data_IF_536724168061
#
_entry.id   IF_536724168061
#
_cell.length_a   1.000
_cell.length_b   1.000
_cell.length_c   1.000
_cell.angle_alpha   90.00
_cell.angle_beta   90.00
_cell.angle_gamma   90.00
#
_symmetry.space_group_name_H-M   'P 1'
#
loop_
_entity.id
_entity.type
_entity.pdbx_description
1 polymer ?
#
# COMPACT_ATOMS: atom_id res chain seq x y z
N UNK A 1 11.14 33.12 36.74
CA UNK A 1 10.98 32.29 35.33
C UNK A 1 11.56 32.55 34.33
N UNK A 2 12.81 31.57 33.96
CA UNK A 2 13.29 31.55 32.61
C UNK A 2 13.38 30.29 32.98
N UNK A 3 13.25 29.08 31.75
CA UNK A 3 14.13 28.04 31.23
C UNK A 3 14.58 28.04 30.02
N UNK A 4 16.01 27.33 30.64
CA UNK A 4 16.55 27.36 29.60
C UNK A 4 16.05 25.86 28.23
N UNK A 5 16.43 26.28 26.43
CA UNK A 5 16.32 25.38 25.91
C UNK A 5 17.58 24.15 25.72
N UNK A 6 16.63 23.20 26.54
CA UNK A 6 17.77 21.67 25.57
C UNK A 6 17.85 21.94 24.27
N UNK A 7 19.04 21.78 23.91
CA UNK A 7 19.40 21.08 22.30
C UNK A 7 19.40 19.82 22.43
N UNK A 8 18.47 19.49 21.78
CA UNK A 8 18.60 17.76 21.83
C UNK A 8 17.53 17.43 20.29
N UNK A 9 18.49 17.26 19.55
CA UNK A 9 17.87 17.34 17.82
C UNK A 9 18.86 16.11 17.14
N UNK A 10 19.56 15.07 17.92
CA UNK A 10 20.30 14.15 16.97
C UNK A 10 19.11 13.27 16.69
N UNK A 11 19.11 13.15 15.43
CA UNK A 11 18.57 11.76 13.99
C UNK A 11 17.61 10.94 14.85
N UNK A 12 16.62 11.05 14.26
CA UNK A 12 15.64 10.21 14.03
C UNK A 12 15.81 9.40 13.05
N UNK A 13 16.47 8.34 13.06
CA UNK A 13 16.66 7.28 11.92
C UNK A 13 15.42 6.17 12.33
N UNK A 14 15.34 5.55 11.83
CA UNK A 14 14.64 4.68 11.96
C UNK A 14 13.78 3.78 13.06
N UNK A 15 12.47 4.29 13.54
CA UNK A 15 11.55 3.47 14.15
C UNK A 15 10.90 2.62 13.33
N UNK A 16 11.29 1.36 13.18
CA UNK A 16 10.46 0.08 12.34
C UNK A 16 9.49 0.06 13.77
N UNK A 17 8.13 -0.01 13.84
CA UNK A 17 7.21 -0.37 14.75
C UNK A 17 7.30 -1.65 15.38
N UNK A 18 6.76 -2.54 16.64
CA UNK A 18 6.93 -3.63 16.39
C UNK A 18 5.62 -4.46 15.83
N UNK A 19 6.15 -5.94 15.38
CA UNK A 19 5.09 -6.36 14.98
C UNK A 19 3.93 -6.56 15.59
N UNK A 20 2.71 -6.51 15.05
CA UNK A 20 1.19 -6.32 15.69
C UNK A 20 0.75 -4.92 15.25
N UNK A 21 1.64 -4.07 15.51
CA UNK A 21 1.18 -2.53 15.41
C UNK A 21 0.52 -2.00 13.90
N UNK A 22 -0.98 -1.34 13.88
CA UNK A 22 -1.66 -0.96 13.01
C UNK A 22 -0.78 -0.24 11.86
N UNK A 23 0.22 0.50 13.03
CA UNK A 23 1.31 1.35 11.47
C UNK A 23 2.11 -0.12 10.43
N UNK A 24 2.27 -1.09 10.35
CA UNK A 24 2.08 -2.22 9.73
C UNK A 24 1.36 -2.69 8.42
N UNK A 25 0.12 -2.50 9.21
CA UNK A 25 -1.13 -2.57 8.01
C UNK A 25 -1.29 -1.63 7.00
N UNK A 26 -0.53 -0.91 6.91
CA UNK A 26 -0.61 -0.27 5.44
C UNK A 26 -0.06 -1.08 4.48
N UNK A 27 1.20 -2.22 4.83
CA UNK A 27 2.13 -2.49 3.91
C UNK A 27 2.08 -4.39 4.32
N UNK A 28 1.23 -4.68 4.08
CA UNK A 28 1.30 -6.43 4.78
C UNK A 28 2.71 -7.09 4.65
N UNK A 29 2.57 -8.11 5.47
CA UNK A 29 3.96 -8.97 5.61
C UNK A 29 4.62 -9.27 4.27
N UNK A 30 4.78 -9.53 3.38
CA UNK A 30 5.10 -9.61 2.18
C UNK A 30 5.92 -8.08 1.51
N UNK A 31 4.92 -7.11 1.74
CA UNK A 31 5.25 -6.29 0.77
C UNK A 31 4.14 -5.66 0.32
N UNK A 32 3.14 -6.54 -0.01
CA UNK A 32 1.77 -5.51 -0.62
C UNK A 32 0.75 -5.07 0.10
N UNK A 33 0.47 -4.03 -0.51
CA UNK A 33 -0.06 -2.78 -0.18
C UNK A 33 -2.08 -3.23 -0.12
N UNK A 34 -2.27 -2.72 1.04
CA UNK A 34 -3.77 -3.14 1.53
C UNK A 34 -4.70 -2.27 0.79
N UNK A 35 -5.66 -2.85 -0.33
CA UNK A 35 -6.57 -2.61 -0.94
C UNK A 35 -7.83 -1.33 -0.52
N UNK A 36 -7.66 -2.27 1.00
CA UNK A 36 -9.50 -1.44 1.45
C UNK A 36 -8.39 -0.90 3.35
N UNK A 37 -7.58 -0.35 2.96
CA UNK A 37 -6.68 0.26 4.16
C UNK A 37 -7.21 1.93 4.31
N UNK A 38 -6.61 2.25 5.17
CA UNK A 38 -6.85 4.09 5.36
C UNK A 38 -6.37 4.60 4.16
N UNK A 39 -5.14 4.36 3.18
CA UNK A 39 -4.41 5.20 2.25
C UNK A 39 -5.71 5.03 0.85
N UNK A 40 -6.28 3.99 0.73
CA UNK A 40 -7.96 3.79 0.10
C UNK A 40 -8.84 4.48 0.11
N UNK A 41 -9.35 4.05 1.65
CA UNK A 41 -10.70 5.29 1.71
C UNK A 41 -9.89 6.89 1.68
N UNK A 42 -8.66 7.36 1.73
CA UNK A 42 -8.18 8.87 2.18
C UNK A 42 -8.33 9.74 0.53
N UNK A 43 -7.61 8.75 -0.04
CA UNK A 43 -6.96 8.75 -1.20
C UNK A 43 -7.26 7.47 -2.26
N UNK A 44 -8.01 6.70 -2.76
CA UNK A 44 -8.28 6.15 -3.73
C UNK A 44 -7.11 6.12 -4.96
N UNK A 45 -7.25 7.21 -5.60
CA UNK A 45 -6.71 7.18 -7.06
C UNK A 45 -5.21 8.15 -6.65
N UNK A 46 -4.89 8.55 -5.82
CA UNK A 46 -3.63 8.85 -5.35
C UNK A 46 -2.98 7.47 -5.20
N UNK A 47 -3.34 6.23 -4.79
CA UNK A 47 -2.98 5.01 -4.37
C UNK A 47 -2.94 4.32 -5.19
N UNK A 48 -4.04 4.08 -6.81
CA UNK A 48 -3.78 3.33 -8.00
C UNK A 48 -2.44 3.85 -8.50
N UNK A 49 -2.18 5.91 -8.87
CA UNK A 49 -1.18 6.46 -9.18
C UNK A 49 -0.17 5.51 -8.67
N UNK A 50 0.42 5.33 -7.07
CA UNK A 50 1.59 4.73 -6.40
C UNK A 50 1.73 3.54 -7.22
N UNK A 51 0.83 2.96 -7.12
CA UNK A 51 1.10 1.23 -7.18
C UNK A 51 1.18 1.18 -8.73
N UNK A 52 0.55 1.51 -9.77
CA UNK A 52 1.01 1.59 -10.94
C UNK A 52 2.54 2.63 -11.28
N UNK A 53 2.82 3.31 -10.60
CA UNK A 53 4.79 3.73 -10.26
C UNK A 53 5.41 2.64 -10.11
N UNK A 54 4.72 2.08 -9.05
CA UNK A 54 5.51 0.89 -8.81
C UNK A 54 5.73 -0.39 -9.36
N UNK A 55 4.36 -1.15 -9.37
CA UNK A 55 4.49 -2.25 -10.44
C UNK A 55 4.03 -2.30 -11.92
N UNK A 56 3.72 -0.89 -12.14
CA UNK A 56 2.87 -1.33 -13.51
C UNK A 56 1.62 -1.12 -13.46
N UNK A 57 1.38 -1.89 -14.56
CA UNK A 57 -0.35 -1.85 -14.92
C UNK A 57 -1.14 -3.43 -14.42
N UNK A 58 -0.53 -3.85 -12.95
CA UNK A 58 -1.10 -5.26 -12.61
C UNK A 58 0.13 -4.79 -11.39
N UNK A 59 -0.67 -4.58 -9.96
CA UNK A 59 0.17 -4.64 -8.78
C UNK A 59 -0.40 -5.77 -7.87
N UNK A 60 0.40 -6.69 -7.04
CA UNK A 60 0.43 -7.66 -5.82
C UNK A 60 -0.52 -6.10 -5.06
N UNK A 61 -1.47 -6.79 -4.42
CA UNK A 61 -2.16 -6.45 -3.46
C UNK A 61 -3.29 -7.03 -2.20
N UNK A 62 -3.24 -6.73 -1.03
CA UNK A 62 -4.18 -7.71 0.12
C UNK A 62 -5.77 -7.10 0.00
N UNK A 63 -6.52 -7.79 -0.09
CA UNK A 63 -7.89 -8.02 0.30
C UNK A 63 -7.92 -8.03 1.61
N UNK A 64 -9.44 -7.80 2.49
CA UNK A 64 -9.59 -7.65 3.62
C UNK A 64 -9.07 -9.41 3.78
N UNK A 65 -8.79 -9.65 4.86
CA UNK A 65 -8.84 -11.15 5.60
C UNK A 65 -7.00 -11.54 5.57
N UNK A 66 -6.49 -10.65 4.73
CA UNK A 66 -5.28 -10.69 3.97
C UNK A 66 -4.86 -11.92 3.00
N UNK A 67 -5.97 -12.23 2.44
CA UNK A 67 -5.90 -12.43 0.90
C UNK A 67 -5.47 -11.80 -0.08
N UNK A 68 -3.98 -12.34 -0.56
CA UNK A 68 -3.40 -12.23 -2.18
C UNK A 68 -4.14 -11.62 -2.84
N UNK A 69 -4.13 -10.91 -3.60
CA UNK A 69 -4.94 -10.67 -5.26
C UNK A 69 -4.20 -9.84 -6.10
N UNK A 70 -4.27 -10.11 -6.94
CA UNK A 70 -4.10 -9.06 -8.51
C UNK A 70 -4.46 -8.01 -8.72
N UNK A 71 -4.49 -6.40 -8.44
CA UNK A 71 -5.17 -5.10 -8.47
C UNK A 71 -4.83 -5.25 -10.60
N UNK A 72 -5.72 -5.20 -11.42
CA UNK A 72 -5.41 -4.69 -12.77
C UNK A 72 -5.78 -3.13 -12.71
N UNK A 73 -4.64 -2.27 -12.95
CA UNK A 73 -4.71 -1.56 -13.14
C UNK A 73 -4.73 -0.14 -14.66
N UNK A 74 -3.91 -1.37 -15.78
CA UNK A 74 -3.87 -1.05 -17.21
C UNK A 74 -5.30 -0.99 -17.90
N UNK A 75 -5.70 0.09 -18.59
CA UNK A 75 -6.68 -0.39 -19.60
C UNK A 75 -6.61 -1.91 -20.38
N UNK A 76 -4.56 -1.86 -20.89
CA UNK A 76 -5.38 -3.12 -21.75
C UNK A 76 -5.40 -4.41 -21.18
N UNK A 77 -4.43 -4.27 -19.97
CA UNK A 77 -4.88 -5.20 -19.07
C UNK A 77 -6.17 -6.07 -18.75
N UNK A 78 -6.78 -4.63 -18.45
CA UNK A 78 -8.17 -4.72 -17.57
C UNK A 78 -9.08 -5.46 -19.19
N UNK A 79 -8.75 -4.73 -20.03
CA UNK A 79 -9.69 -5.27 -21.53
C UNK A 79 -8.92 -6.60 -21.70
N UNK A 80 -8.00 -6.90 -21.44
CA UNK A 80 -7.22 -8.53 -21.87
C UNK A 80 -8.04 -9.89 -21.10
N UNK A 81 -7.88 -9.18 -19.55
CA UNK A 81 -8.70 -10.30 -18.98
C UNK A 81 -10.36 -10.22 -19.20
N UNK A 82 -10.76 -9.11 -19.11
CA UNK A 82 -12.19 -8.88 -19.51
C UNK A 82 -12.79 -10.04 -20.62
N UNK A 83 -12.01 -10.00 -21.63
CA UNK A 83 -12.09 -10.66 -23.07
C UNK A 83 -11.59 -11.95 -22.96
N UNK A 84 -10.93 -12.99 -21.34
CA UNK A 84 -10.82 -13.80 -22.00
C UNK A 84 -11.68 -14.75 -21.12
N UNK A 85 -12.78 -15.11 -20.50
CA UNK A 85 -13.63 -15.56 -19.67
C UNK A 85 -12.82 -17.01 -18.93
N UNK A 86 -12.81 -18.05 -20.17
CA UNK A 86 -12.28 -19.26 -19.66
C UNK A 86 -10.72 -18.88 -19.56
N UNK A 87 -9.95 -18.11 -19.41
CA UNK A 87 -8.47 -18.15 -18.68
C UNK A 87 -8.48 -17.71 -17.47
N UNK A 88 -9.79 -16.06 -17.37
CA UNK A 88 -9.78 -15.91 -15.91
C UNK A 88 -11.47 -15.69 -15.42
N UNK A 89 -11.66 -16.73 -14.27
CA UNK A 89 -13.09 -16.95 -14.06
C UNK A 89 -13.17 -17.15 -12.58
#
# INVERSE_FOLDING_TARGET
>A
MTFPPAEHATAQAGRIPPPGCPAHAATGTDGATRLYGEAAATDPMGLYEELRAAHGPVAPVLLDGDVRAWLVLGYLENRDVASRPTQFS
#
